data_IF_499076289300
#
_entry.id   IF_499076289300
#
_cell.length_a   1.000
_cell.length_b   1.000
_cell.length_c   1.000
_cell.angle_alpha   90.00
_cell.angle_beta   90.00
_cell.angle_gamma   90.00
#
_symmetry.space_group_name_H-M   'P 1'
#
loop_
_entity.id
_entity.type
_entity.pdbx_description
1 polymer ?
#
# COMPACT_ATOMS: atom_id res chain seq x y z
N UNK A 1 1.46 4.21 -0.02
CA UNK A 1 0.61 4.52 -1.05
C UNK A 1 0.18 3.92 -2.56
N UNK A 2 -1.53 3.64 -2.25
CA UNK A 2 -1.81 3.30 -2.97
C UNK A 2 -1.91 4.53 -4.49
N UNK A 3 -1.37 4.27 -5.62
CA UNK A 3 -1.73 5.13 -6.84
C UNK A 3 -3.35 5.76 -6.83
N UNK A 4 -3.85 4.23 -6.90
CA UNK A 4 -5.58 4.47 -7.04
C UNK A 4 -5.87 3.62 -5.94
N UNK A 5 -6.66 3.74 -5.24
CA UNK A 5 -6.95 3.38 -3.75
C UNK A 5 -8.30 2.41 -4.30
N UNK A 6 -9.65 3.16 -4.93
CA UNK A 6 -10.37 1.88 -5.58
C UNK A 6 -10.81 1.00 -6.12
N UNK A 7 -9.45 1.33 -7.07
CA UNK A 7 -9.60 0.08 -8.22
C UNK A 7 -8.66 -1.14 -6.79
N UNK A 8 -7.28 -0.77 -6.29
CA UNK A 8 -6.59 -1.68 -5.34
C UNK A 8 -7.88 -2.34 -4.29
N UNK A 9 -8.37 -1.48 -3.92
CA UNK A 9 -9.73 -2.46 -2.74
C UNK A 9 -10.78 -3.47 -3.96
N UNK A 10 -10.89 -3.64 -4.92
CA UNK A 10 -11.20 -4.00 -6.22
C UNK A 10 -10.35 -5.72 -6.09
N UNK A 11 -9.44 -5.16 -6.33
CA UNK A 11 -8.13 -6.36 -6.79
C UNK A 11 -7.88 -6.87 -5.44
N UNK A 12 -7.75 -6.65 -4.41
CA UNK A 12 -8.47 -7.18 -2.92
C UNK A 12 -9.29 -8.45 -3.43
N UNK A 13 -10.17 -8.54 -3.43
CA UNK A 13 -11.27 -9.54 -3.75
C UNK A 13 -10.81 -10.46 -5.01
N UNK A 14 -10.72 -10.03 -6.31
CA UNK A 14 -9.88 -10.84 -7.39
C UNK A 14 -8.60 -11.78 -6.75
N UNK A 15 -7.50 -11.41 -6.09
CA UNK A 15 -6.19 -12.05 -5.30
C UNK A 15 -7.08 -12.91 -4.57
N UNK A 16 -8.01 -12.37 -3.63
CA UNK A 16 -8.38 -13.72 -2.96
C UNK A 16 -9.08 -14.85 -3.25
N UNK A 17 -10.36 -14.82 -4.31
CA UNK A 17 -10.55 -15.90 -5.25
C UNK A 17 -9.57 -16.31 -6.03
N UNK A 18 -8.60 -15.76 -6.91
CA UNK A 18 -8.24 -16.13 -8.16
C UNK A 18 -7.12 -15.57 -8.07
N UNK A 19 -5.85 -16.36 -8.11
CA UNK A 19 -4.48 -15.82 -8.27
C UNK A 19 -3.58 -16.83 -9.08
N UNK A 20 -2.33 -15.76 -10.10
CA UNK A 20 -1.55 -16.83 -10.65
C UNK A 20 -0.60 -17.83 -9.93
N UNK A 21 -0.72 -18.40 -8.50
CA UNK A 21 0.08 -19.37 -7.97
C UNK A 21 -1.40 -20.47 -7.59
N UNK A 22 -2.60 -20.54 -7.82
CA UNK A 22 -3.62 -21.50 -7.80
C UNK A 22 -3.39 -22.04 -5.88
N UNK A 23 -3.05 -20.69 -5.24
CA UNK A 23 -3.17 -20.80 -3.85
C UNK A 23 -4.33 -20.06 -3.01
N UNK A 24 -5.20 -21.00 -2.06
CA UNK A 24 -6.37 -20.76 -2.03
C UNK A 24 -5.84 -19.84 -0.61
N UNK A 25 -6.59 -18.63 -0.92
CA UNK A 25 -6.49 -17.76 0.19
C UNK A 25 -7.49 -17.71 1.55
N UNK A 26 -8.64 -17.62 0.71
CA UNK A 26 -9.78 -17.36 1.68
C UNK A 26 -10.88 -18.49 1.21
N UNK A 27 -11.52 -18.92 1.98
CA UNK A 27 -13.18 -19.81 1.78
C UNK A 27 -14.19 -18.80 0.88
N UNK A 28 -14.63 -19.76 0.21
CA UNK A 28 -15.75 -19.42 -0.97
C UNK A 28 -16.60 -18.22 0.47
N UNK A 29 -16.94 -18.61 0.85
CA UNK A 29 -18.02 -18.17 1.99
C UNK A 29 -17.22 -16.74 2.81
N UNK A 30 -15.83 -16.50 3.11
CA UNK A 30 -15.22 -15.00 3.19
C UNK A 30 -14.88 -14.72 1.79
N UNK A 31 -15.02 -15.49 0.49
CA UNK A 31 -14.47 -14.45 -0.73
C UNK A 31 -15.99 -13.67 -0.97
N UNK A 32 -17.08 -14.32 -0.53
CA UNK A 32 -18.96 -13.97 -0.94
C UNK A 32 -19.26 -12.38 0.38
N UNK A 33 -17.90 -12.86 1.24
CA UNK A 33 -18.58 -11.53 2.48
C UNK A 33 -17.49 -10.17 2.10
N UNK A 34 -16.40 -10.54 1.44
CA UNK A 34 -15.19 -9.63 1.10
C UNK A 34 -15.78 -8.87 -0.03
N UNK A 35 -16.95 -9.42 -1.09
CA UNK A 35 -17.15 -8.70 -2.22
C UNK A 35 -18.16 -7.93 -1.63
N UNK A 36 -19.25 -8.39 -0.60
CA UNK A 36 -20.07 -7.02 -0.06
C UNK A 36 -18.64 -6.00 0.94
N UNK A 37 -18.11 -6.40 1.26
CA UNK A 37 -16.89 -5.09 1.77
C UNK A 37 -16.59 -4.56 0.95
N UNK A 38 -15.83 -4.77 0.04
CA UNK A 38 -15.22 -4.18 -1.04
C UNK A 38 -16.20 -3.07 -1.56
N UNK A 39 -17.42 -3.71 -1.69
CA UNK A 39 -18.39 -2.48 -2.29
C UNK A 39 -18.79 -1.13 -1.37
N UNK A 40 -18.85 -1.85 -0.20
CA UNK A 40 -18.58 -0.48 0.59
C UNK A 40 -17.27 0.26 1.18
N UNK A 41 -16.09 -0.23 0.61
CA UNK A 41 -15.01 0.25 1.09
C UNK A 41 -14.71 1.18 -0.20
N UNK A 42 -15.02 0.58 -1.77
CA UNK A 42 -14.78 1.54 -2.73
C UNK A 42 -15.90 2.40 -2.65
N UNK A 43 -16.55 2.58 -2.21
CA UNK A 43 -17.70 3.50 -1.78
C UNK A 43 -17.26 4.93 -0.80
N UNK A 44 -16.54 4.22 0.20
CA UNK A 44 -16.09 5.41 0.86
C UNK A 44 -14.58 5.75 0.44
N UNK A 45 -13.49 5.00 -0.13
CA UNK A 45 -12.74 5.02 -1.11
C UNK A 45 -12.92 6.31 -2.07
N UNK A 46 -14.07 6.57 -2.96
CA UNK A 46 -14.45 7.12 -3.97
C UNK A 46 -15.06 8.33 -3.12
N UNK A 47 -15.89 8.50 -2.36
CA UNK A 47 -16.30 9.43 -1.74
C UNK A 47 -14.75 10.63 -0.77
N UNK A 48 -13.62 9.83 0.03
CA UNK A 48 -12.72 10.60 -0.28
C UNK A 48 -11.97 10.59 -1.70
N UNK A 49 -12.11 10.15 -2.32
CA UNK A 49 -11.53 10.88 -3.57
C UNK A 49 -12.27 12.21 -4.74
N UNK A 50 -13.82 12.04 -4.04
CA UNK A 50 -14.32 13.28 -5.20
C UNK A 50 -13.91 14.85 -4.49
N UNK A 51 -13.75 15.51 -5.80
CA UNK A 51 -13.00 16.73 -5.86
C UNK A 51 -13.46 17.99 -4.80
N UNK A 52 -14.39 17.53 -3.52
CA UNK A 52 -14.24 18.45 -2.38
C UNK A 52 -13.61 18.06 -1.36
N UNK A 53 -12.57 17.01 -1.69
CA UNK A 53 -11.85 16.34 -0.14
C UNK A 53 -10.37 16.60 -0.39
N UNK A 54 -9.67 17.73 -1.19
CA UNK A 54 -8.56 17.55 -1.02
C UNK A 54 -7.58 17.90 -0.08
N UNK A 55 -7.77 17.74 0.82
CA UNK A 55 -7.21 18.25 1.88
C UNK A 55 -6.70 17.03 2.88
N UNK A 56 -5.52 16.77 3.98
CA UNK A 56 -5.15 15.71 4.18
C UNK A 56 -5.87 16.00 6.22
N UNK A 57 -6.47 14.67 6.40
CA UNK A 57 -7.56 14.91 7.57
C UNK A 57 -8.59 14.69 7.37
N UNK A 58 -9.06 14.56 6.42
CA UNK A 58 -10.73 14.12 5.88
C UNK A 58 -11.32 13.01 6.44
N UNK A 59 -12.22 13.40 7.47
CA UNK A 59 -12.82 11.43 7.98
C UNK A 59 -13.07 10.64 7.54
N UNK A 60 -13.79 11.05 6.05
CA UNK A 60 -14.21 9.57 5.28
C UNK A 60 -12.92 9.41 4.13
N UNK A 61 -11.36 10.24 4.37
CA UNK A 61 -10.61 8.94 3.81
C UNK A 61 -9.93 8.01 4.89
N UNK A 62 -9.86 8.43 6.39
CA UNK A 62 -9.64 7.87 7.62
C UNK A 62 -10.39 6.82 7.74
N UNK A 63 -11.69 6.57 7.54
CA UNK A 63 -12.79 5.62 7.60
C UNK A 63 -12.90 4.75 5.47
N UNK A 64 -12.60 5.53 5.29
CA UNK A 64 -12.12 4.54 3.59
C UNK A 64 -10.64 3.26 4.12
N UNK A 65 -10.03 3.79 4.88
CA UNK A 65 -8.86 3.51 5.00
C UNK A 65 -8.93 2.37 6.42
N UNK A 66 -9.72 2.75 6.99
CA UNK A 66 -9.73 1.81 8.49
C UNK A 66 -10.89 0.79 7.69
N UNK A 67 -12.18 0.73 6.83
CA UNK A 67 -12.19 -0.09 5.93
C UNK A 67 -11.71 -0.87 5.18
N UNK A 68 -10.49 -0.73 4.46
CA UNK A 68 -9.96 -1.49 3.60
C UNK A 68 -8.96 -2.01 4.82
N UNK A 69 -8.17 -1.81 5.80
CA UNK A 69 -7.27 -2.54 6.46
C UNK A 69 -8.74 -3.44 7.26
N UNK A 70 -9.28 -3.15 7.82
CA UNK A 70 -10.40 -4.01 8.65
C UNK A 70 -10.64 -5.31 7.56
N UNK A 71 -11.20 -4.93 6.47
CA UNK A 71 -12.13 -6.04 6.03
C UNK A 71 -11.59 -6.78 4.93
N UNK A 72 -10.79 -5.85 4.12
CA UNK A 72 -10.18 -6.08 2.92
C UNK A 72 -8.91 -7.06 3.13
N UNK A 73 -7.67 -6.53 3.75
CA UNK A 73 -6.36 -6.74 4.28
C UNK A 73 -6.66 -7.82 5.36
N UNK A 74 -7.25 -7.66 6.38
CA UNK A 74 -7.25 -7.91 7.52
C UNK A 74 -7.85 -9.96 7.19
N UNK A 75 -8.43 -9.73 6.56
CA UNK A 75 -9.21 -11.54 6.12
C UNK A 75 -7.74 -11.97 6.02
N UNK A 76 -6.72 -11.55 4.87
CA UNK A 76 -5.60 -12.18 4.46
C UNK A 76 -4.54 -12.33 5.17
N UNK A 77 -4.31 -11.47 6.51
CA UNK A 77 -3.33 -11.53 8.02
C UNK A 77 -3.65 -13.01 8.10
N UNK A 78 -4.66 -12.77 8.62
CA UNK A 78 -5.58 -14.41 9.38
C UNK A 78 -5.14 -15.38 8.50
N UNK A 79 -4.53 -15.84 7.50
CA UNK A 79 -4.39 -16.85 6.47
C UNK A 79 -2.84 -17.07 6.80
N UNK A 80 -1.77 -16.24 7.46
CA UNK A 80 -0.59 -16.06 7.81
C UNK A 80 0.11 -16.73 6.76
N UNK A 81 -0.14 -15.83 5.57
CA UNK A 81 0.65 -15.67 4.42
C UNK A 81 1.51 -14.43 4.11
N UNK A 82 2.36 -14.05 3.61
CA UNK A 82 3.23 -13.39 3.33
C UNK A 82 2.57 -12.47 2.35
N UNK A 83 2.14 -10.89 2.72
CA UNK A 83 1.38 -9.90 1.96
C UNK A 83 2.07 -9.23 0.87
N UNK A 84 3.29 -9.35 0.84
CA UNK A 84 4.66 -9.15 -0.06
C UNK A 84 4.97 -10.70 -1.27
N UNK A 85 4.84 -11.41 -0.67
CA UNK A 85 4.91 -12.81 -1.26
C UNK A 85 3.94 -13.60 -1.02
N UNK A 86 2.96 -13.92 -1.12
CA UNK A 86 2.02 -14.66 -1.02
C UNK A 86 2.13 -16.28 -0.93
N UNK A 87 3.78 -17.13 -2.21
CA UNK A 87 3.91 -18.40 -2.05
C UNK A 87 4.36 -18.72 -0.43
N UNK A 88 5.17 -17.79 0.00
CA UNK A 88 5.79 -17.74 1.49
C UNK A 88 4.92 -17.39 2.81
N UNK A 89 5.03 -18.66 3.89
CA UNK A 89 4.17 -18.54 5.15
C UNK A 89 4.63 -17.00 5.74
N UNK A 90 3.67 -16.29 6.60
CA UNK A 90 4.28 -15.31 7.64
C UNK A 90 3.33 -15.04 8.76
N UNK A 91 3.53 -15.32 9.56
CA UNK A 91 2.29 -14.83 10.71
C UNK A 91 3.20 -13.06 10.97
N UNK A 92 1.71 -12.25 10.58
CA UNK A 92 1.96 -10.71 10.49
C UNK A 92 2.16 -10.38 12.36
N UNK A 93 0.90 -11.46 13.28
CA UNK A 93 1.56 -10.94 14.50
C UNK A 93 2.84 -11.46 15.28
N UNK A 94 3.82 -12.17 14.82
CA UNK A 94 5.31 -12.56 15.29
C UNK A 94 6.12 -11.50 14.46
N UNK A 95 5.97 -11.39 13.10
CA UNK A 95 6.75 -10.97 12.00
C UNK A 95 6.06 -9.29 11.60
N UNK A 96 5.45 -8.63 11.71
CA UNK A 96 4.66 -7.71 10.58
C UNK A 96 5.23 -7.21 9.53
N UNK A 97 6.70 -7.57 9.11
CA UNK A 97 7.51 -7.29 8.00
C UNK A 97 7.72 -8.38 7.18
N UNK A 98 7.34 -9.51 7.23
CA UNK A 98 7.51 -11.01 7.06
C UNK A 98 8.30 -11.08 6.44
N UNK A 99 9.75 -10.47 6.78
CA UNK A 99 11.23 -10.51 6.43
C UNK A 99 11.92 -10.28 7.34
N UNK A 100 13.16 -11.09 7.21
CA UNK A 100 14.36 -10.83 8.61
C UNK A 100 15.26 -9.80 8.14
N UNK A 101 15.11 -8.17 8.55
CA UNK A 101 16.01 -7.34 8.29
C UNK A 101 16.98 -6.88 9.56
N UNK A 102 17.08 -8.31 10.34
CA UNK A 102 18.27 -7.92 11.83
C UNK A 102 19.68 -8.14 11.08
N UNK A 103 20.19 -8.62 10.20
CA UNK A 103 21.45 -7.79 9.50
C UNK A 103 21.41 -6.55 9.11
N UNK A 104 20.44 -6.19 8.20
CA UNK A 104 20.65 -4.32 7.69
C UNK A 104 20.39 -3.57 9.31
N UNK A 105 19.60 -3.66 10.26
CA UNK A 105 19.46 -3.67 11.04
C UNK A 105 21.07 -3.25 12.31
N UNK A 106 21.50 -4.46 12.07
CA UNK A 106 22.44 -4.50 12.79
C UNK A 106 24.13 -3.83 12.08
N UNK A 107 24.13 -4.04 10.51
CA UNK A 107 25.06 -3.32 10.41
C UNK A 107 24.80 -1.93 10.10
N UNK A 108 23.84 -0.92 9.69
CA UNK A 108 23.37 0.03 10.04
C UNK A 108 23.50 0.81 11.62
N UNK A 109 23.44 0.47 12.45
CA UNK A 109 23.60 0.54 13.84
C UNK A 109 25.20 0.32 14.44
N UNK A 110 26.24 -0.37 13.26
CA UNK A 110 27.35 -0.61 14.10
C UNK A 110 28.11 0.66 14.05
N UNK A 111 28.91 0.95 15.08
CA UNK A 111 29.98 2.33 15.63
C UNK A 111 30.18 2.79 14.10
N UNK A 112 31.80 1.74 13.59
CA UNK A 112 32.00 1.80 12.48
C UNK A 112 31.28 2.12 10.86
N UNK A 113 29.73 1.97 10.96
CA UNK A 113 29.24 2.56 9.89
C UNK A 113 28.28 4.08 10.02
N UNK A 114 27.93 3.94 11.04
CA UNK A 114 27.71 5.31 11.80
C UNK A 114 28.65 6.48 11.80
N UNK A 115 30.10 5.76 12.26
CA UNK A 115 31.01 7.12 12.11
C UNK A 115 31.14 7.34 10.98
N UNK A 116 31.31 6.36 9.70
CA UNK A 116 31.19 6.85 8.73
C UNK A 116 30.71 7.17 7.42
N UNK A 117 29.30 7.03 7.92
CA UNK A 117 28.65 7.69 7.29
C UNK A 117 27.98 9.40 8.47
N UNK A 118 28.70 9.94 9.15
CA UNK A 118 28.49 10.83 10.04
C UNK A 118 27.46 11.06 10.80
N UNK A 119 26.66 9.65 11.05
CA UNK A 119 24.88 10.10 12.20
C UNK A 119 25.58 10.61 13.37
N UNK A 120 24.55 11.30 13.86
CA UNK A 120 24.72 12.11 14.89
C UNK A 120 24.52 11.37 15.97
N UNK A 121 25.05 10.84 17.33
CA UNK A 121 24.97 10.56 17.93
C UNK A 121 23.57 10.40 19.02
N UNK A 122 22.73 11.64 18.61
CA UNK A 122 21.57 12.69 19.14
C UNK A 122 20.65 11.76 18.73
N UNK A 123 20.90 10.98 17.21
CA UNK A 123 19.82 10.33 16.45
C UNK A 123 19.74 8.87 17.13
N UNK A 124 18.48 8.13 17.67
CA UNK A 124 18.27 6.86 17.79
C UNK A 124 18.87 5.73 17.23
N UNK A 125 18.75 4.31 17.71
CA UNK A 125 19.11 3.94 16.34
C UNK A 125 17.94 3.78 15.13
N UNK A 126 18.47 2.95 14.14
CA UNK A 126 18.44 2.70 12.74
C UNK A 126 17.03 1.78 12.51
N UNK A 127 16.06 2.27 12.37
CA UNK A 127 14.89 1.51 12.14
C UNK A 127 14.45 1.24 10.88
N UNK A 128 13.68 0.40 10.57
CA UNK A 128 13.04 -0.11 9.20
C UNK A 128 11.90 0.51 8.87
N UNK A 129 10.99 0.50 9.53
CA UNK A 129 9.67 1.80 9.57
C UNK A 129 10.02 2.38 11.03
N UNK A 130 9.55 3.72 10.62
CA UNK A 130 9.40 4.41 11.93
C UNK A 130 7.68 4.76 11.78
N UNK A 131 7.29 4.04 13.21
CA UNK A 131 5.81 3.79 13.23
C UNK A 131 5.07 4.85 13.51
N UNK A 132 5.79 6.28 13.78
CA UNK A 132 4.91 7.36 14.62
C UNK A 132 4.35 7.90 13.37
N UNK A 133 5.78 7.65 11.99
CA UNK A 133 5.54 8.12 10.46
C UNK A 133 4.51 7.37 10.22
N UNK A 134 4.53 6.55 9.96
CA UNK A 134 3.63 5.42 9.63
C UNK A 134 2.07 5.52 10.30
N UNK A 135 2.33 5.79 11.39
CA UNK A 135 0.48 6.08 12.43
C UNK A 135 -0.22 7.31 11.67
N UNK A 136 0.94 8.72 11.72
CA UNK A 136 0.30 9.70 11.24
C UNK A 136 -0.52 9.45 9.95
N UNK A 137 0.42 9.25 9.01
CA UNK A 137 0.17 8.43 7.77
C UNK A 137 -1.28 8.08 7.59
N UNK A 138 -1.42 7.03 8.07
CA UNK A 138 -3.00 6.46 8.43
C UNK A 138 -3.89 7.09 9.07
N UNK A 139 -3.92 8.14 10.43
CA UNK A 139 -4.59 9.06 10.82
C UNK A 139 -5.84 9.92 10.07
N UNK A 140 -4.20 10.15 9.03
CA UNK A 140 -4.61 11.52 8.51
C UNK A 140 -5.40 10.95 7.14
N UNK A 141 -5.79 9.52 6.81
CA UNK A 141 -6.61 9.14 5.78
C UNK A 141 -5.80 9.20 4.16
N UNK A 142 -4.83 9.21 4.67
CA UNK A 142 -3.23 9.36 3.32
C UNK A 142 -3.62 8.55 1.99
N UNK A 143 -4.12 7.09 2.71
CA UNK A 143 -3.42 5.85 1.60
C UNK A 143 -4.59 5.63 1.02
N UNK A 144 -6.07 6.41 1.42
CA UNK A 144 -7.68 6.67 0.46
C UNK A 144 -7.22 7.54 -0.74
N UNK A 145 -6.71 8.60 -0.43
CA UNK A 145 -7.11 9.52 -1.80
C UNK A 145 -6.23 9.54 -2.64
N UNK A 146 -6.89 10.57 -3.72
CA UNK A 146 -7.12 10.37 -5.39
C UNK A 146 -5.96 10.73 -5.60
N UNK A 147 -4.62 10.23 -5.65
CA UNK A 147 -3.10 10.69 -5.84
C UNK A 147 -2.65 10.33 -7.33
N UNK A 148 -3.46 9.22 -7.91
CA UNK A 148 -3.27 8.75 -9.41
C UNK A 148 -3.85 10.04 -10.43
N UNK A 149 -4.12 10.71 -10.09
CA UNK A 149 -4.70 12.33 -10.96
C UNK A 149 -3.01 12.91 -11.15
N UNK A 150 -2.53 12.96 -10.33
CA UNK A 150 -1.03 13.24 -10.61
C UNK A 150 -0.34 12.35 -11.76
N UNK A 151 -1.18 11.27 -11.60
CA UNK A 151 -0.24 10.46 -13.38
C UNK A 151 -0.87 10.98 -14.03
N UNK A 152 -1.63 11.30 -14.31
CA UNK A 152 -2.47 11.99 -15.66
C UNK A 152 -1.89 13.49 -15.81
N UNK A 153 -1.82 14.14 -15.19
CA UNK A 153 -1.10 15.40 -15.31
C UNK A 153 0.72 15.40 -15.60
N UNK A 154 0.95 14.54 -14.83
CA UNK A 154 2.74 14.17 -15.04
C UNK A 154 2.55 13.40 -16.65
N UNK A 155 1.28 12.86 -17.26
CA UNK A 155 1.31 12.27 -19.02
C UNK A 155 1.75 13.67 -19.46
N UNK A 156 0.15 14.36 -19.55
CA UNK A 156 -0.04 15.94 -19.81
C UNK A 156 1.65 16.81 -20.27
N UNK A 157 2.23 16.50 -18.94
CA UNK A 157 3.57 17.52 -19.07
C UNK A 157 4.35 16.68 -20.18
N UNK A 158 4.69 15.73 -19.80
CA UNK A 158 5.43 14.68 -21.13
C UNK A 158 5.50 14.81 -22.24
N UNK A 159 3.40 15.18 -22.69
CA UNK A 159 3.41 15.02 -23.59
C UNK A 159 3.71 15.87 -24.42
N UNK A 160 3.82 17.43 -23.36
CA UNK A 160 4.39 19.07 -24.39
C UNK A 160 6.07 18.90 -24.07
N UNK A 161 6.51 18.22 -23.65
CA UNK A 161 8.02 18.00 -23.29
C UNK A 161 8.60 17.67 -24.47
N UNK A 162 9.23 19.08 -25.34
CA UNK A 162 10.24 18.51 -27.04
C UNK A 162 11.17 17.82 -26.39
N UNK A 163 11.75 17.42 -25.58
CA UNK A 163 12.81 16.47 -25.47
C UNK A 163 12.11 15.32 -25.26
N UNK A 164 10.82 14.92 -24.99
CA UNK A 164 10.26 13.88 -24.68
C UNK A 164 8.99 13.63 -26.11
N UNK A 165 8.76 14.71 -27.08
CA UNK A 165 7.69 14.18 -28.05
C UNK A 165 7.87 13.23 -28.88
N UNK A 166 9.71 12.83 -28.64
CA UNK A 166 9.72 11.22 -30.19
C UNK A 166 9.40 10.13 -29.23
N UNK A 167 9.63 10.21 -27.48
CA UNK A 167 9.69 8.74 -26.85
C UNK A 167 8.83 7.82 -27.15
N UNK A 168 9.02 6.53 -27.68
CA UNK A 168 8.07 5.55 -27.55
C UNK A 168 6.82 5.60 -26.52
N UNK A 169 5.59 5.14 -26.87
CA UNK A 169 4.41 5.46 -25.95
C UNK A 169 4.83 4.46 -24.98
N UNK A 170 5.17 4.62 -23.84
CA UNK A 170 5.24 3.06 -22.35
C UNK A 170 3.69 2.52 -22.48
N UNK A 171 3.77 1.60 -23.33
CA UNK A 171 2.24 0.82 -23.32
C UNK A 171 2.25 0.39 -21.89
N UNK A 172 1.68 0.83 -21.63
CA UNK A 172 1.05 0.68 -20.18
C UNK A 172 0.25 -0.16 -20.31
N UNK A 173 0.71 -1.65 -20.29
CA UNK A 173 -0.19 -2.98 -20.84
C UNK A 173 -1.40 -3.36 -20.28
N UNK A 174 -2.61 -3.28 -20.86
CA UNK A 174 -4.08 -3.94 -20.36
C UNK A 174 -3.45 -5.00 -19.91
N UNK A 175 -3.33 -5.42 -18.27
CA UNK A 175 -3.49 -6.36 -18.02
C UNK A 175 -4.64 -7.24 -18.16
N UNK A 176 -4.20 -8.28 -19.47
CA UNK A 176 -5.27 -9.71 -19.56
C UNK A 176 -5.29 -10.00 -18.93
#
# INVERSE_FOLDING_TARGET
MLAEAALAYEYFVEQAAENQYNITLLTDAQIAQMKVDADECVALARECQAAAMTKSGSPQCADAQVCMVQKLVGPYLQEKRNMYDMRLPCDAAVNPLCYDFSAVTRYLNSERVREFLHVSPSVGEWLTINPNVSAVFASDGDWSMNFHTYVADERAFITHDPLVANAPAVDAGVLR
#
